data_IF_769766604563
#
_entry.id   IF_769766604563
#
_cell.length_a   1.000
_cell.length_b   1.000
_cell.length_c   1.000
_cell.angle_alpha   90.00
_cell.angle_beta   90.00
_cell.angle_gamma   90.00
#
_symmetry.space_group_name_H-M   'P 1'
#
loop_
_entity.id
_entity.type
_entity.pdbx_description
1 polymer ?
#
# COMPACT_ATOMS: atom_id res chain seq x y z
N UNK A 1 -0.93 6.71 -9.54
CA UNK A 1 -0.41 5.84 -9.51
C UNK A 1 1.51 6.80 -9.01
N UNK A 2 1.72 6.39 -7.35
CA UNK A 2 2.75 7.31 -7.29
C UNK A 2 3.92 7.07 -7.99
N UNK A 3 4.33 5.63 -8.07
CA UNK A 3 5.65 5.74 -8.19
C UNK A 3 5.61 5.88 -10.22
N UNK A 4 5.05 5.33 -10.71
CA UNK A 4 4.56 5.71 -12.52
C UNK A 4 4.53 7.45 -12.67
N UNK A 5 3.82 8.06 -11.66
CA UNK A 5 4.23 9.03 -12.00
C UNK A 5 5.45 10.09 -11.33
N UNK A 6 5.78 9.41 -10.74
CA UNK A 6 7.55 10.18 -10.39
C UNK A 6 8.47 9.85 -11.58
N UNK A 7 8.17 8.19 -12.19
CA UNK A 7 9.23 7.47 -13.77
C UNK A 7 8.30 8.41 -14.72
N UNK A 8 6.94 9.21 -14.94
CA UNK A 8 6.71 9.43 -16.15
C UNK A 8 6.17 8.52 -17.09
N UNK A 9 5.59 7.43 -16.57
CA UNK A 9 5.07 6.22 -16.90
C UNK A 9 3.73 6.28 -16.95
N UNK A 10 2.71 7.16 -16.65
CA UNK A 10 1.51 7.50 -16.17
C UNK A 10 0.46 7.59 -18.24
N UNK A 11 1.07 7.74 -18.74
CA UNK A 11 0.41 7.71 -20.65
C UNK A 11 0.59 6.05 -20.57
N UNK A 12 1.68 5.62 -20.58
CA UNK A 12 1.71 4.35 -21.20
C UNK A 12 1.18 3.67 -20.78
N UNK A 13 0.83 3.85 -18.60
CA UNK A 13 0.22 2.79 -18.38
C UNK A 13 -1.21 3.03 -18.07
N UNK A 14 -1.85 3.65 -18.63
CA UNK A 14 -3.15 4.24 -19.55
C UNK A 14 -3.76 3.57 -19.93
N UNK A 15 -3.49 2.47 -20.22
CA UNK A 15 -3.90 1.56 -21.16
C UNK A 15 -4.68 0.26 -20.27
N UNK A 16 -3.58 -0.04 -19.26
CA UNK A 16 -4.35 -1.17 -18.17
C UNK A 16 -5.38 -0.10 -17.39
N UNK A 17 -6.35 -0.97 -16.92
CA UNK A 17 -7.60 -0.61 -16.11
C UNK A 17 -7.13 -0.88 -14.71
N UNK A 18 -7.29 0.39 -13.72
CA UNK A 18 -7.25 0.92 -12.63
C UNK A 18 -7.97 -0.42 -11.16
N UNK A 19 -7.35 -1.34 -11.12
CA UNK A 19 -8.11 -1.86 -10.20
C UNK A 19 -8.11 -1.56 -8.98
N UNK A 20 -9.78 -1.37 -8.89
CA UNK A 20 -10.46 -0.59 -7.65
C UNK A 20 -11.22 -1.26 -6.89
N UNK A 21 -11.06 -2.64 -6.54
CA UNK A 21 -12.19 -3.72 -5.51
C UNK A 21 -11.98 -4.34 -4.29
N UNK A 22 -12.22 -4.59 -3.43
CA UNK A 22 -12.00 -5.23 -2.17
C UNK A 22 -10.71 -5.68 -2.42
N UNK A 23 -10.64 -6.14 -3.78
CA UNK A 23 -9.41 -7.59 -4.04
C UNK A 23 -8.00 -6.70 -3.60
N UNK A 24 -7.85 -5.52 -4.35
CA UNK A 24 -7.16 -4.74 -4.11
C UNK A 24 -6.53 -4.15 -2.68
N UNK A 25 -8.03 -3.75 -1.88
CA UNK A 25 -7.88 -3.68 -0.56
C UNK A 25 -7.00 -4.82 -0.07
N UNK A 26 -6.96 -5.98 0.14
CA UNK A 26 -7.45 -7.45 0.92
C UNK A 26 -5.65 -7.15 0.36
N UNK A 27 -5.04 -7.10 -0.84
CA UNK A 27 -3.26 -7.56 -0.91
C UNK A 27 -2.72 -6.27 -0.25
N UNK A 28 -3.30 -4.95 -0.20
CA UNK A 28 -2.53 -3.39 -0.09
C UNK A 28 -2.63 -3.68 1.63
N UNK A 29 -3.47 -4.31 2.27
CA UNK A 29 -3.54 -4.78 3.38
C UNK A 29 -2.46 -5.84 3.78
N UNK A 30 -2.72 -6.92 3.13
CA UNK A 30 -1.40 -7.93 3.26
C UNK A 30 -0.09 -7.32 3.70
N UNK A 31 0.23 -6.65 2.26
CA UNK A 31 1.45 -6.07 2.18
C UNK A 31 1.87 -4.95 3.44
N UNK A 32 0.98 -4.09 3.90
CA UNK A 32 0.86 -3.13 4.84
C UNK A 32 0.71 -3.54 6.48
N UNK A 33 0.48 -5.04 6.15
CA UNK A 33 0.76 -5.52 7.61
C UNK A 33 1.63 -7.21 7.32
N UNK A 34 2.22 -6.93 7.07
CA UNK A 34 3.43 -8.37 6.88
C UNK A 34 4.88 -7.54 7.33
N UNK A 35 5.56 -7.59 7.82
CA UNK A 35 6.77 -7.76 7.44
C UNK A 35 8.30 -8.79 6.55
N UNK A 36 9.01 -8.14 6.59
CA UNK A 36 9.72 -8.95 5.55
C UNK A 36 9.92 -10.54 5.71
N UNK A 37 10.11 -11.09 6.89
CA UNK A 37 10.42 -12.07 7.03
C UNK A 37 8.76 -12.99 7.60
N UNK A 38 7.57 -12.15 7.09
CA UNK A 38 6.46 -12.93 7.13
C UNK A 38 5.62 -12.47 8.58
N UNK A 39 6.59 -12.02 9.66
CA UNK A 39 5.94 -11.25 10.65
C UNK A 39 4.93 -10.54 10.63
N UNK A 40 3.68 -10.60 11.59
CA UNK A 40 2.62 -9.27 11.45
C UNK A 40 2.96 -8.20 12.55
N UNK A 41 2.84 -6.85 11.13
CA UNK A 41 3.06 -5.73 11.53
C UNK A 41 1.43 -5.07 12.00
N UNK A 42 1.31 -4.00 12.83
CA UNK A 42 0.40 -2.92 12.45
C UNK A 42 1.21 -1.70 11.14
N UNK A 43 -0.18 -0.83 10.51
CA UNK A 43 0.12 -0.42 9.70
C UNK A 43 1.48 0.82 9.44
N UNK A 44 1.33 1.29 11.04
CA UNK A 44 2.24 2.20 11.16
C UNK A 44 3.71 1.55 11.46
N UNK A 45 3.80 0.76 12.25
CA UNK A 45 5.16 0.01 12.25
C UNK A 45 5.55 -0.62 10.45
N UNK A 46 5.08 -0.82 9.73
CA UNK A 46 5.09 -1.30 8.74
C UNK A 46 5.56 0.11 7.93
N UNK A 47 4.86 0.85 8.24
CA UNK A 47 5.50 1.84 7.27
C UNK A 47 6.58 2.33 7.42
N UNK A 48 7.00 2.63 9.19
CA UNK A 48 8.34 3.03 9.40
C UNK A 48 9.31 2.37 9.46
N UNK A 49 9.07 0.94 9.19
CA UNK A 49 9.79 -0.02 8.95
C UNK A 49 10.81 0.14 7.29
N UNK A 50 9.48 0.89 6.36
CA UNK A 50 9.55 0.77 5.47
C UNK A 50 10.46 2.21 4.44
N UNK A 51 10.31 3.19 5.22
CA UNK A 51 11.01 4.56 5.75
C UNK A 51 11.92 4.40 6.05
N UNK A 52 12.83 3.46 7.15
CA UNK A 52 13.89 3.25 7.50
C UNK A 52 14.91 2.30 6.88
N UNK A 53 14.33 1.69 5.71
CA UNK A 53 14.67 0.30 4.71
C UNK A 53 15.16 1.23 3.62
N UNK A 54 14.10 1.95 3.38
CA UNK A 54 14.34 2.98 2.22
C UNK A 54 14.55 4.32 2.36
N UNK A 55 15.86 4.73 2.13
CA UNK A 55 16.56 6.07 2.02
C UNK A 55 15.57 7.16 1.80
N UNK A 56 15.37 8.39 2.19
CA UNK A 56 15.00 9.46 1.82
C UNK A 56 15.34 10.02 0.58
N UNK A 57 14.83 10.48 -0.39
CA UNK A 57 14.23 10.84 -1.73
C UNK A 57 14.85 9.19 -2.83
N UNK A 58 14.58 7.97 -2.26
CA UNK A 58 14.74 7.18 -3.24
C UNK A 58 13.06 7.11 -3.52
N UNK A 59 12.92 6.43 -4.89
CA UNK A 59 11.13 6.77 -5.19
C UNK A 59 10.46 5.80 -3.85
N UNK A 60 10.44 4.48 -3.52
CA UNK A 60 9.95 3.67 -3.19
C UNK A 60 9.38 4.94 -1.52
N UNK A 61 10.99 5.96 -0.66
CA UNK A 61 10.59 6.18 0.27
C UNK A 61 9.46 7.19 -0.29
N UNK A 62 9.23 8.24 -1.19
CA UNK A 62 8.61 9.34 -1.86
C UNK A 62 7.13 8.75 -2.56
N UNK A 63 7.24 7.32 -2.79
CA UNK A 63 5.84 6.86 -3.27
C UNK A 63 5.03 7.04 -1.34
N UNK A 64 5.67 5.95 -1.44
CA UNK A 64 5.08 5.67 0.29
C UNK A 64 4.99 6.56 1.10
N UNK A 65 5.65 7.42 1.17
CA UNK A 65 5.02 8.80 1.82
C UNK A 65 3.57 9.44 1.45
N UNK A 66 3.72 9.79 0.01
CA UNK A 66 2.51 10.22 -0.63
C UNK A 66 1.72 8.86 -0.60
N UNK A 67 1.71 7.67 -0.57
CA UNK A 67 0.62 7.22 -0.22
C UNK A 67 -0.05 6.89 0.85
N UNK A 68 0.67 7.14 1.89
CA UNK A 68 0.17 7.14 2.90
C UNK A 68 -1.34 6.81 3.46
N UNK A 69 -1.99 8.02 3.05
CA UNK A 69 -3.58 8.15 2.84
C UNK A 69 -4.24 6.90 2.49
N UNK A 70 -4.03 7.03 1.46
CA UNK A 70 -4.42 5.87 0.39
C UNK A 70 -4.87 4.34 1.06
N UNK A 71 -3.56 3.99 1.66
CA UNK A 71 -2.92 2.83 1.96
C UNK A 71 -3.49 2.56 3.44
N UNK A 72 -3.41 3.70 4.48
CA UNK A 72 -4.75 3.44 5.42
C UNK A 72 -5.85 3.17 5.44
N UNK A 73 -6.69 3.73 4.49
CA UNK A 73 -7.56 3.81 4.14
C UNK A 73 -8.19 2.46 3.54
N UNK A 74 -7.77 1.55 2.37
CA UNK A 74 -7.42 0.39 2.39
C UNK A 74 -6.98 -0.73 2.92
N UNK A 75 -6.28 -0.56 4.17
CA UNK A 75 -5.93 -1.16 5.24
C UNK A 75 -7.63 -0.80 6.06
N UNK A 76 -8.17 -0.24 6.66
CA UNK A 76 -9.36 0.11 7.28
C UNK A 76 -10.19 -0.89 6.62
N UNK A 77 -10.31 -0.41 5.22
CA UNK A 77 -11.84 -0.79 4.54
C UNK A 77 -11.59 -2.43 4.75
N UNK A 78 -10.63 -3.26 4.45
CA UNK A 78 -10.58 -4.43 4.40
C UNK A 78 -10.92 -4.78 6.18
N UNK A 79 -10.21 -4.43 6.81
CA UNK A 79 -10.67 -4.53 8.66
C UNK A 79 -11.72 -4.71 8.86
N UNK A 80 -12.65 -3.80 8.16
CA UNK A 80 -13.73 -3.45 8.32
C UNK A 80 -14.98 -4.54 7.68
N UNK A 81 -14.53 -4.91 6.03
CA UNK A 81 -15.32 -5.98 5.79
C UNK A 81 -14.74 -7.20 6.51
N UNK A 82 -13.68 -7.67 7.44
CA UNK A 82 -13.16 -9.00 8.03
C UNK A 82 -13.86 -9.27 9.46
N UNK A 83 -14.26 -7.79 10.09
CA UNK A 83 -15.63 -7.31 11.22
C UNK A 83 -17.13 -8.00 10.84
N UNK A 84 -17.31 -7.86 9.36
CA UNK A 84 -18.38 -8.22 9.27
C UNK A 84 -18.44 -9.33 8.76
N UNK A 85 -17.16 -10.49 8.48
CA UNK A 85 -17.37 -12.05 7.96
C UNK A 85 -18.00 -12.68 8.94
N UNK A 86 -18.79 -13.63 8.49
CA UNK A 86 -19.56 -14.69 9.63
C UNK A 86 -18.39 -15.68 9.71
N UNK A 87 -17.65 -16.49 10.86
CA UNK A 87 -16.97 -16.92 11.21
C UNK A 87 -17.47 -18.46 10.38
#
# INVERSE_FOLDING_TARGET
MYEAEQRGLSTELAVYEREDSPVLDALIFADMTTGPAGQSFDFDTRIDEILVRYEPGSEVHNAISKARPYLQGAVERTRDRMAHQPM
#
